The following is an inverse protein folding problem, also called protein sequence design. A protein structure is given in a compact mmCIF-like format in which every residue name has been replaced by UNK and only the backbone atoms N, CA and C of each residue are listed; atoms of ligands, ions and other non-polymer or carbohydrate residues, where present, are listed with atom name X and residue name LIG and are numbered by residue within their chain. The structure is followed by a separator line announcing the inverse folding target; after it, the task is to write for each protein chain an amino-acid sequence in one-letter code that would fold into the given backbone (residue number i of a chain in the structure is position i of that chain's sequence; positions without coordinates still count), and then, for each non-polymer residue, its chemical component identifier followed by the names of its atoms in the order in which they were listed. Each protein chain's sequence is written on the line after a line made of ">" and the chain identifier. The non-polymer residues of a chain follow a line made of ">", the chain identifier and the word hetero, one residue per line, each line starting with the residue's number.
data_IF_998950021401
#
_entry.id   IF_998950021401
#
_cell.length_a   1.000
_cell.length_b   1.000
_cell.length_c   1.000
_cell.angle_alpha   90.00
_cell.angle_beta   90.00
_cell.angle_gamma   90.00
#
_symmetry.space_group_name_H-M   'P 1'
#
loop_
_entity.id
_entity.type
_entity.pdbx_description
1 polymer ?
#
# COMPACT_ATOMS: atom_id res chain seq x y z
N UNK A 1 11.57 46.28 24.47
CA UNK A 1 12.18 44.87 24.56
C UNK A 1 10.83 43.67 24.04
N UNK A 2 10.64 43.43 22.97
CA UNK A 2 9.73 42.64 22.31
C UNK A 2 9.93 41.16 22.56
N UNK A 3 8.91 40.43 23.54
CA UNK A 3 9.53 38.98 23.92
C UNK A 3 8.97 38.46 22.79
N UNK A 4 10.00 37.57 21.97
CA UNK A 4 10.00 36.69 20.84
C UNK A 4 10.06 35.36 21.13
N UNK A 5 9.21 35.30 22.22
CA UNK A 5 9.08 33.41 22.26
C UNK A 5 7.98 33.07 22.13
N UNK A 6 7.13 33.47 21.60
CA UNK A 6 5.72 32.63 21.35
C UNK A 6 5.53 32.30 19.54
N UNK A 7 6.11 32.92 18.43
CA UNK A 7 5.73 32.19 17.59
C UNK A 7 6.69 30.91 17.16
N UNK A 8 7.57 30.50 17.42
CA UNK A 8 8.03 28.97 17.03
C UNK A 8 7.37 27.92 17.58
N UNK A 9 6.67 28.02 18.51
CA UNK A 9 5.44 26.60 18.97
C UNK A 9 5.00 26.05 18.03
N UNK A 10 4.19 26.81 17.09
CA UNK A 10 3.26 26.24 16.30
C UNK A 10 3.52 25.94 15.16
N UNK A 11 5.43 26.49 14.67
CA UNK A 11 5.83 26.00 13.29
C UNK A 11 5.99 24.40 13.62
N UNK A 12 6.31 24.06 14.78
CA UNK A 12 6.75 22.49 15.44
C UNK A 12 6.12 21.21 14.92
N UNK A 13 4.64 22.09 15.44
CA UNK A 13 3.53 20.60 15.46
C UNK A 13 3.26 20.49 13.80
N UNK A 14 3.25 21.50 13.13
CA UNK A 14 2.34 21.15 11.49
C UNK A 14 3.13 20.23 10.75
N UNK A 15 4.51 19.60 11.42
CA UNK A 15 5.43 18.86 10.93
C UNK A 15 5.47 17.68 10.73
N UNK A 16 4.28 16.68 11.54
CA UNK A 16 4.45 15.40 11.42
C UNK A 16 3.07 14.72 11.40
N UNK A 17 2.31 15.18 10.61
CA UNK A 17 1.10 14.58 10.04
C UNK A 17 1.63 14.33 8.37
N UNK A 18 2.58 12.86 8.61
CA UNK A 18 2.81 12.36 7.33
C UNK A 18 1.32 11.71 7.10
N UNK A 19 0.72 12.22 5.82
CA UNK A 19 -0.45 11.54 5.09
C UNK A 19 -0.12 10.75 4.27
N UNK A 20 -0.04 9.36 4.74
CA UNK A 20 0.61 8.32 3.92
C UNK A 20 -0.65 8.07 2.95
N UNK A 21 0.22 8.41 1.83
CA UNK A 21 -0.64 8.37 0.50
C UNK A 21 -0.98 6.77 -0.32
N UNK A 22 -1.87 6.87 -0.55
CA UNK A 22 -2.41 4.98 -1.39
C UNK A 22 -1.18 4.75 -2.23
N UNK A 23 -0.84 3.52 -2.09
CA UNK A 23 0.42 2.73 -2.39
C UNK A 23 -0.11 1.43 -3.81
N UNK A 24 0.65 1.51 -4.35
CA UNK A 24 0.42 0.31 -5.21
C UNK A 24 1.56 -0.19 -5.77
N UNK A 25 2.10 -1.27 -4.88
CA UNK A 25 2.99 -2.37 -5.12
C UNK A 25 2.87 -3.54 -6.24
N UNK A 26 3.67 -4.03 -7.20
CA UNK A 26 3.57 -4.57 -8.46
C UNK A 26 4.68 -5.52 -7.86
N UNK A 27 4.08 -6.94 -8.36
CA UNK A 27 5.48 -8.03 -8.34
C UNK A 27 6.00 -8.36 -7.50
N UNK A 28 5.47 -8.15 -5.86
CA UNK A 28 5.97 -7.90 -4.42
C UNK A 28 5.90 -9.74 -4.53
N UNK A 29 7.99 -10.18 -4.53
CA UNK A 29 8.28 -11.79 -4.40
C UNK A 29 7.58 -11.77 -2.65
N UNK A 30 6.84 -12.98 -2.75
CA UNK A 30 6.38 -13.30 -1.53
C UNK A 30 6.87 -15.35 -1.02
N UNK A 31 7.34 -15.32 -2.12
CA UNK A 31 8.13 -16.70 -2.46
C UNK A 31 9.35 -16.94 -3.15
N UNK A 32 10.55 -17.10 -3.31
CA UNK A 32 10.90 -17.60 -3.85
C UNK A 32 11.25 -19.12 -4.72
N UNK A 33 11.27 -19.18 -6.10
CA UNK A 33 11.63 -20.85 -6.34
C UNK A 33 12.64 -21.60 -7.32
N UNK A 34 12.95 -22.36 -7.46
CA UNK A 34 13.91 -22.87 -8.53
C UNK A 34 13.54 -22.48 -9.59
N UNK A 35 12.20 -22.52 -9.81
CA UNK A 35 11.22 -22.17 -11.48
C UNK A 35 10.31 -21.06 -11.68
N UNK A 36 11.20 -20.15 -10.56
CA UNK A 36 10.38 -18.63 -10.31
C UNK A 36 9.80 -18.31 -9.51
N UNK A 37 9.90 -16.86 -9.09
CA UNK A 37 9.14 -16.30 -7.98
C UNK A 37 8.26 -16.09 -8.32
N UNK A 38 7.18 -16.45 -6.97
CA UNK A 38 5.67 -16.09 -6.86
C UNK A 38 5.53 -14.63 -6.03
N UNK A 39 4.90 -13.49 -6.48
CA UNK A 39 4.41 -12.63 -7.13
C UNK A 39 2.79 -12.48 -6.80
N UNK A 40 2.84 -11.20 -5.64
CA UNK A 40 1.87 -10.33 -5.72
C UNK A 40 1.64 -9.16 -5.74
N UNK A 41 0.55 -8.39 -5.99
CA UNK A 41 -0.07 -6.83 -6.47
C UNK A 41 -0.50 -6.51 -4.75
N UNK A 42 -0.09 -5.19 -4.44
CA UNK A 42 -0.71 -4.53 -3.06
C UNK A 42 -0.91 -3.47 -3.57
N UNK A 43 -2.67 -3.03 -2.87
CA UNK A 43 -2.80 -2.35 -2.94
C UNK A 43 -2.82 -2.06 -1.45
N UNK A 44 -2.56 -0.46 -0.73
CA UNK A 44 -2.70 0.03 0.89
C UNK A 44 -3.43 1.48 0.49
N UNK A 45 -4.65 1.58 1.17
CA UNK A 45 -5.48 2.60 1.10
C UNK A 45 -4.39 4.02 1.74
N UNK A 46 -4.80 5.16 1.69
CA UNK A 46 -4.51 6.41 2.21
C UNK A 46 -5.05 6.15 3.90
N UNK A 47 -3.85 7.07 4.55
CA UNK A 47 -4.40 7.12 6.07
C UNK A 47 -3.06 6.34 6.49
N UNK A 48 -3.22 6.85 7.67
CA UNK A 48 -2.28 6.17 8.86
C UNK A 48 -3.14 4.41 9.34
N UNK A 49 -2.25 3.77 9.17
CA UNK A 49 -2.48 2.29 9.46
C UNK A 49 -2.37 2.07 10.87
N UNK A 50 -2.66 0.91 11.56
CA UNK A 50 -2.63 -0.36 10.83
C UNK A 50 -4.01 -0.75 9.74
N UNK A 51 -3.55 -1.13 8.61
CA UNK A 51 -5.22 -1.36 7.86
C UNK A 51 -5.99 -2.99 7.91
N UNK A 52 -6.51 -3.66 7.98
CA UNK A 52 -7.12 -5.10 7.83
C UNK A 52 -6.36 -5.33 6.47
N UNK A 53 -5.98 -6.78 6.27
CA UNK A 53 -5.77 -7.22 5.30
C UNK A 53 -6.65 -7.97 4.67
N UNK A 54 -6.32 -8.19 3.48
CA UNK A 54 -7.64 -8.97 2.52
C UNK A 54 -6.51 -9.71 1.91
N UNK A 55 -6.72 -10.72 1.36
CA UNK A 55 -6.15 -12.03 0.11
C UNK A 55 -7.26 -12.51 -0.84
N UNK A 56 -6.30 -11.82 -1.62
CA UNK A 56 -7.67 -12.28 -2.75
C UNK A 56 -6.87 -13.58 -3.91
N UNK A 57 -7.08 -14.18 -3.77
CA UNK A 57 -6.97 -15.57 -4.78
C UNK A 57 -7.85 -15.74 -5.84
N UNK A 58 -6.60 -15.89 -7.28
CA UNK A 58 -7.76 -16.07 -8.60
C UNK A 58 -8.27 -17.64 -8.93
N UNK A 59 -9.59 -17.77 -9.57
CA UNK A 59 -9.98 -18.82 -9.96
C UNK A 59 -8.69 -19.58 -10.99
N UNK A 60 -9.59 -20.46 -11.92
CA UNK A 60 -8.85 -20.59 -13.44
C UNK A 60 -8.56 -22.60 -13.22
N UNK A 61 -9.69 -23.46 -12.08
CA UNK A 61 -9.66 -24.47 -12.08
C UNK A 61 -8.19 -25.02 -11.77
N UNK A 62 -7.24 -24.81 -11.00
CA UNK A 62 -5.80 -24.97 -11.14
C UNK A 62 -5.10 -25.89 -12.43
N UNK A 63 -5.42 -24.89 -13.74
CA UNK A 63 -5.00 -24.78 -14.73
C UNK A 63 -4.24 -24.06 -15.65
N UNK A 64 -4.86 -22.81 -15.38
CA UNK A 64 -4.03 -21.36 -15.64
C UNK A 64 -4.62 -20.17 -14.56
N UNK A 65 -3.86 -18.78 -15.52
CA UNK A 65 -4.16 -17.63 -14.42
C UNK A 65 -3.05 -17.28 -13.79
N UNK A 66 -3.07 -15.94 -13.75
CA UNK A 66 -2.17 -15.16 -12.86
C UNK A 66 -2.68 -14.18 -11.47
N UNK A 67 -1.65 -13.40 -10.80
CA UNK A 67 -2.27 -12.47 -9.54
C UNK A 67 -3.64 -11.24 -10.76
N UNK A 68 -3.37 -11.35 -12.13
CA UNK A 68 -4.13 -10.35 -12.55
C UNK A 68 -6.13 -10.74 -13.01
N UNK A 69 -5.68 -12.25 -13.56
CA UNK A 69 -6.39 -13.08 -14.32
C UNK A 69 -7.64 -13.29 -13.79
N UNK A 70 -9.02 -13.72 -14.00
CA UNK A 70 -9.87 -14.43 -13.35
C UNK A 70 -10.26 -14.06 -11.92
N UNK A 71 -10.49 -12.44 -11.86
CA UNK A 71 -10.51 -11.29 -10.76
C UNK A 71 -10.96 -9.84 -10.94
N UNK A 72 -11.86 -9.88 -10.75
CA UNK A 72 -12.81 -8.20 -11.14
C UNK A 72 -11.79 -7.36 -10.53
N UNK A 73 -11.41 -6.24 -11.15
CA UNK A 73 -10.47 -5.30 -10.54
C UNK A 73 -11.69 -4.55 -9.27
N UNK A 74 -11.22 -4.71 -7.93
CA UNK A 74 -11.86 -4.50 -6.83
C UNK A 74 -11.35 -2.83 -6.40
N UNK A 75 -10.30 -2.51 -7.12
CA UNK A 75 -10.01 -1.23 -7.02
C UNK A 75 -10.17 -0.76 -8.68
N UNK A 76 -10.10 0.91 -8.77
CA UNK A 76 -9.54 1.78 -10.09
C UNK A 76 -7.99 1.50 -9.74
N UNK A 77 -7.99 1.64 -11.39
CA UNK A 77 -6.44 1.18 -11.72
C UNK A 77 -5.77 2.46 -11.91
N UNK A 78 -5.00 2.84 -11.00
CA UNK A 78 -4.62 4.39 -11.17
C UNK A 78 -3.42 4.88 -12.21
#
# INVERSE_FOLDING_TARGET
>A
MRNLRFPVFILLVAATVQMSRAAYHRDVVYAERSDGDLTLDAYVPDGAGPHPAVIIVHGGGWSKGDKQTYVQPLFPVL
#
